data_IF_550769765447
#
_entry.id   IF_550769765447
#
_cell.length_a   1.000
_cell.length_b   1.000
_cell.length_c   1.000
_cell.angle_alpha   90.00
_cell.angle_beta   90.00
_cell.angle_gamma   90.00
#
_symmetry.space_group_name_H-M   'P 1'
#
loop_
_entity.id
_entity.type
_entity.pdbx_description
1 polymer ?
#
# COMPACT_ATOMS: atom_id res chain seq x y z
N UNK A 1 23.30 0.27 14.62
CA UNK A 1 23.38 0.92 15.91
C UNK A 1 24.99 1.26 16.35
N UNK A 2 26.09 1.12 15.21
CA UNK A 2 27.38 1.66 15.60
C UNK A 2 27.18 3.34 15.63
N UNK A 3 26.57 3.79 14.99
CA UNK A 3 26.66 5.88 14.99
C UNK A 3 26.05 6.17 16.23
N UNK A 4 24.63 4.98 17.13
CA UNK A 4 24.26 5.86 18.19
C UNK A 4 24.44 4.58 19.70
N UNK A 5 25.43 4.51 19.81
CA UNK A 5 25.48 2.90 20.88
C UNK A 5 24.16 2.74 21.99
N UNK A 6 24.48 4.32 22.73
CA UNK A 6 23.38 4.76 24.02
C UNK A 6 22.36 4.71 23.87
N UNK A 7 21.63 4.77 22.68
CA UNK A 7 20.45 4.97 22.16
C UNK A 7 19.50 3.60 22.05
N UNK A 8 18.47 3.37 23.19
CA UNK A 8 17.79 1.99 23.09
C UNK A 8 16.81 2.49 22.51
N UNK A 9 16.34 1.13 21.56
CA UNK A 9 15.09 1.16 20.16
C UNK A 9 14.29 0.19 21.02
N UNK A 10 13.22 0.25 21.55
CA UNK A 10 11.85 -0.39 21.50
C UNK A 10 10.87 0.20 20.69
N UNK A 11 10.55 -1.46 19.97
CA UNK A 11 9.71 -1.48 19.23
C UNK A 11 8.20 -1.72 19.44
N UNK A 12 7.19 -0.55 19.09
CA UNK A 12 5.62 -1.04 19.59
C UNK A 12 5.35 -1.05 18.16
N UNK A 13 4.10 -2.36 17.96
CA UNK A 13 3.47 -2.44 16.84
C UNK A 13 2.17 -1.32 17.25
N UNK A 14 1.34 -0.94 16.37
CA UNK A 14 -0.20 -0.35 16.82
C UNK A 14 -1.11 -1.10 15.32
N UNK A 15 -2.76 -1.02 15.19
CA UNK A 15 -3.24 -1.39 14.36
C UNK A 15 -3.32 -0.20 13.54
N UNK A 16 -2.77 -0.50 11.70
CA UNK A 16 -3.43 0.48 10.66
C UNK A 16 -4.43 1.58 11.44
N UNK A 17 -4.15 2.98 11.07
CA UNK A 17 -5.21 3.74 11.49
C UNK A 17 -5.39 4.65 12.77
N UNK A 18 -4.78 3.48 13.60
CA UNK A 18 -4.68 3.97 15.37
C UNK A 18 -3.73 5.71 15.17
N UNK A 19 -4.47 6.20 16.39
CA UNK A 19 -3.92 7.26 16.38
C UNK A 19 -3.03 7.20 17.83
N UNK A 20 -1.38 8.74 17.07
CA UNK A 20 -0.84 8.33 18.32
C UNK A 20 -0.75 8.17 19.78
N UNK A 21 -0.26 7.31 20.63
CA UNK A 21 -0.57 7.38 22.21
C UNK A 21 0.57 8.32 23.04
N UNK A 22 0.15 9.14 23.84
CA UNK A 22 1.25 10.15 24.27
C UNK A 22 2.59 9.20 25.31
N UNK A 23 2.34 7.73 25.48
CA UNK A 23 3.37 6.96 25.81
C UNK A 23 4.61 6.63 24.91
N UNK A 24 4.52 7.41 23.68
CA UNK A 24 5.54 6.85 22.93
C UNK A 24 6.31 8.22 22.12
N UNK A 25 7.22 8.04 22.52
CA UNK A 25 7.89 9.31 21.78
C UNK A 25 8.14 9.46 20.24
N UNK A 26 7.99 8.39 19.22
CA UNK A 26 7.87 8.64 18.14
C UNK A 26 6.87 7.48 17.64
N UNK A 27 6.12 8.21 16.43
CA UNK A 27 5.20 7.17 15.78
C UNK A 27 5.27 7.65 14.30
N UNK A 28 5.20 6.27 13.72
CA UNK A 28 5.80 5.75 12.37
C UNK A 28 4.47 5.53 11.66
N UNK A 29 3.45 6.42 10.74
CA UNK A 29 2.43 5.78 10.77
C UNK A 29 2.65 6.30 8.86
N UNK A 30 1.43 5.56 8.19
CA UNK A 30 0.82 6.56 6.80
C UNK A 30 0.25 7.32 7.13
N UNK A 31 -0.29 8.54 6.25
CA UNK A 31 -1.29 9.29 6.46
C UNK A 31 -2.40 9.23 7.54
N UNK A 32 -2.69 9.98 8.73
CA UNK A 32 -3.62 9.81 9.93
C UNK A 32 -4.59 10.90 9.35
N UNK A 33 -5.89 10.35 9.55
CA UNK A 33 -7.50 11.39 8.88
C UNK A 33 -7.75 12.10 9.80
N UNK A 34 -7.16 11.97 11.17
CA UNK A 34 -7.89 12.63 12.62
C UNK A 34 -6.46 12.82 13.20
N UNK A 35 -5.63 13.45 12.59
CA UNK A 35 -3.84 13.74 13.10
C UNK A 35 -4.52 15.96 14.01
N UNK A 36 -4.53 15.68 15.39
CA UNK A 36 -4.26 16.39 15.67
C UNK A 36 -2.80 17.21 15.80
N UNK A 37 -3.06 18.56 14.78
CA UNK A 37 -1.42 19.31 15.06
C UNK A 37 -1.24 20.17 16.08
N UNK A 38 -2.33 20.49 16.91
CA UNK A 38 -2.14 21.12 18.09
C UNK A 38 -1.24 20.05 19.12
N UNK A 39 -1.58 18.93 19.21
CA UNK A 39 -1.02 18.15 20.14
C UNK A 39 0.67 17.26 19.55
N UNK A 40 0.39 17.13 18.19
CA UNK A 40 1.60 16.45 17.17
C UNK A 40 2.24 17.26 16.49
N UNK A 41 3.42 17.05 16.23
CA UNK A 41 4.22 17.42 14.61
C UNK A 41 4.68 16.34 14.39
N UNK A 42 4.43 16.39 12.74
CA UNK A 42 4.35 15.41 11.71
C UNK A 42 5.65 15.95 10.98
N UNK A 43 6.49 15.08 10.34
CA UNK A 43 7.19 15.04 8.98
C UNK A 43 6.70 14.21 8.33
N UNK A 44 6.91 13.97 6.76
CA UNK A 44 6.89 13.36 5.93
C UNK A 44 8.28 12.65 5.37
N UNK A 45 8.58 11.70 6.10
CA UNK A 45 9.46 10.95 5.94
C UNK A 45 10.00 10.32 4.17
N UNK A 46 8.86 10.20 3.97
CA UNK A 46 9.15 9.75 2.04
C UNK A 46 7.70 9.81 1.66
N UNK A 47 7.51 9.60 0.35
CA UNK A 47 6.16 9.66 -0.46
C UNK A 47 6.76 7.80 -0.93
N UNK A 48 5.52 7.45 -0.48
CA UNK A 48 5.30 5.80 -1.45
C UNK A 48 4.75 5.89 -2.82
N UNK A 49 5.26 5.12 -3.79
CA UNK A 49 4.55 5.32 -5.31
C UNK A 49 4.17 3.80 -5.20
N UNK A 50 2.96 3.80 -5.69
CA UNK A 50 2.44 2.25 -5.64
C UNK A 50 2.24 2.04 -7.25
N UNK A 51 2.72 0.97 -7.96
CA UNK A 51 2.83 0.10 -8.68
C UNK A 51 2.09 -0.98 -9.15
N UNK A 52 1.70 -0.97 -10.36
CA UNK A 52 0.72 -2.52 -10.52
C UNK A 52 2.34 -2.98 -11.26
N UNK A 53 2.03 -4.43 -10.86
CA UNK A 53 2.96 -5.42 -11.10
C UNK A 53 2.36 -6.50 -11.69
N UNK A 54 2.95 -7.53 -12.73
CA UNK A 54 2.50 -8.68 -13.06
C UNK A 54 3.40 -9.88 -13.53
N UNK A 55 2.82 -11.19 -13.55
CA UNK A 55 3.98 -12.02 -13.80
C UNK A 55 4.40 -12.29 -15.37
N UNK A 56 5.51 -12.11 -16.04
CA UNK A 56 5.37 -12.10 -17.48
C UNK A 56 4.57 -13.09 -17.91
N UNK A 57 4.03 -14.20 -17.46
CA UNK A 57 3.28 -15.61 -17.63
C UNK A 57 2.12 -14.88 -18.07
N UNK A 58 1.76 -13.99 -17.00
CA UNK A 58 0.25 -13.25 -16.96
C UNK A 58 0.25 -12.82 -18.56
N UNK A 59 1.02 -11.67 -18.20
CA UNK A 59 1.17 -11.11 -19.45
C UNK A 59 0.95 -11.21 -21.22
N UNK A 60 1.69 -12.66 -20.79
CA UNK A 60 1.94 -13.41 -22.09
C UNK A 60 0.07 -13.47 -22.08
N UNK A 61 -0.20 -14.43 -21.58
CA UNK A 61 -1.71 -14.96 -21.52
C UNK A 61 -2.98 -13.74 -21.98
N UNK A 62 -2.35 -12.99 -20.76
CA UNK A 62 -4.04 -11.56 -20.85
C UNK A 62 -3.41 -10.15 -21.75
N UNK A 63 -2.17 -10.29 -22.04
CA UNK A 63 -1.82 -8.71 -22.76
C UNK A 63 -1.31 -8.03 -21.56
N UNK A 64 -0.56 -6.88 -21.73
CA UNK A 64 -0.06 -5.46 -20.66
C UNK A 64 -1.63 -4.17 -21.12
N UNK A 65 -1.87 -4.14 -20.23
CA UNK A 65 -2.96 -3.57 -19.86
C UNK A 65 -2.60 -1.57 -20.39
N UNK A 66 -3.35 -0.84 -21.36
CA UNK A 66 -2.51 0.25 -21.88
C UNK A 66 -3.42 1.49 -21.41
N UNK A 67 -4.60 1.28 -20.93
CA UNK A 67 -5.34 1.90 -19.81
C UNK A 67 -6.01 1.42 -18.54
N UNK A 68 -6.45 2.76 -18.37
CA UNK A 68 -7.00 2.43 -16.89
C UNK A 68 -8.00 1.35 -16.84
N UNK A 69 -8.72 1.79 -17.71
CA UNK A 69 -10.47 0.69 -18.09
C UNK A 69 -9.90 -0.68 -18.34
N UNK A 70 -8.74 -0.66 -19.11
CA UNK A 70 -8.87 -2.78 -19.62
C UNK A 70 -7.63 -2.73 -18.31
N UNK A 71 -7.27 -1.84 -17.19
CA UNK A 71 -6.98 -2.60 -16.16
C UNK A 71 -7.88 -3.70 -15.19
N UNK A 72 -8.74 -2.63 -15.14
CA UNK A 72 -9.76 -3.00 -14.53
C UNK A 72 -10.43 -4.37 -14.64
N UNK A 73 -9.85 -4.84 -16.23
CA UNK A 73 -10.63 -6.22 -16.61
C UNK A 73 -9.91 -6.82 -16.50
N UNK A 74 -8.73 -6.63 -15.38
CA UNK A 74 -7.27 -7.57 -15.45
C UNK A 74 -7.94 -8.53 -13.93
N UNK A 75 -7.69 -9.94 -13.58
CA UNK A 75 -7.76 -10.21 -12.60
C UNK A 75 -6.50 -9.69 -11.28
N UNK A 76 -6.88 -8.68 -10.35
CA UNK A 76 -6.04 -8.02 -9.53
C UNK A 76 -6.25 -8.79 -8.24
N UNK A 77 -5.23 -9.49 -7.40
CA UNK A 77 -4.86 -9.50 -6.45
C UNK A 77 -5.02 -8.45 -5.62
N UNK A 78 -6.01 -8.35 -4.31
CA UNK A 78 -6.45 -7.49 -3.46
C UNK A 78 -5.46 -7.67 -2.06
N UNK A 79 -5.18 -6.58 -1.37
CA UNK A 79 -4.40 -6.61 0.13
C UNK A 79 -5.70 -6.34 0.94
N UNK A 80 -6.40 -7.40 1.79
CA UNK A 80 -7.62 -7.20 3.00
C UNK A 80 -8.71 -8.37 2.39
N UNK A 81 -9.62 -8.02 2.68
CA UNK A 81 -10.50 -9.19 2.83
C UNK A 81 -11.69 -9.28 1.88
N UNK A 82 -11.86 -8.05 1.42
CA UNK A 82 -12.92 -7.87 0.25
C UNK A 82 -12.22 -8.14 -1.40
N UNK A 83 -13.19 -8.97 -2.56
CA UNK A 83 -12.37 -9.23 -3.30
C UNK A 83 -12.35 -8.25 -4.55
N UNK A 84 -13.07 -6.97 -3.97
CA UNK A 84 -13.24 -5.55 -4.85
C UNK A 84 -12.48 -4.81 -3.74
N UNK A 85 -12.13 -3.33 -4.67
CA UNK A 85 -11.55 -2.57 -3.78
C UNK A 85 -10.89 -1.52 -4.80
N UNK A 86 -11.70 -0.20 -4.35
CA UNK A 86 -10.92 1.42 -4.93
C UNK A 86 -9.61 1.46 -4.53
N UNK A 87 -8.99 2.28 -5.74
CA UNK A 87 -8.06 3.17 -5.86
C UNK A 87 -8.14 3.83 -6.65
N UNK A 88 -7.45 5.00 -5.73
CA UNK A 88 -7.59 6.54 -6.34
C UNK A 88 -5.65 6.70 -7.06
N UNK A 89 -5.81 6.26 -8.41
CA UNK A 89 -4.76 6.78 -9.22
C UNK A 89 -4.19 8.24 -8.89
N UNK A 90 -2.75 8.57 -9.17
CA UNK A 90 -2.52 9.84 -8.65
C UNK A 90 -3.05 10.95 -9.94
N UNK A 91 -3.43 10.34 -11.21
CA UNK A 91 -4.38 11.31 -11.80
C UNK A 91 -5.26 11.62 -11.01
N UNK A 92 -5.83 11.49 -9.67
CA UNK A 92 -6.98 11.55 -8.91
C UNK A 92 -8.19 10.59 -9.45
N UNK A 93 -7.81 10.57 -10.14
CA UNK A 93 -8.69 9.16 -10.63
C UNK A 93 -9.45 7.75 -10.10
N UNK A 94 -10.40 7.56 -9.39
CA UNK A 94 -10.86 6.60 -8.56
C UNK A 94 -11.20 5.58 -9.22
N UNK A 95 -10.42 4.48 -9.24
CA UNK A 95 -10.72 3.37 -10.03
C UNK A 95 -11.46 2.11 -9.01
N UNK A 96 -12.03 1.13 -9.39
CA UNK A 96 -12.78 0.27 -8.82
C UNK A 96 -12.15 -0.95 -9.32
N UNK A 97 -11.07 -1.66 -9.09
CA UNK A 97 -10.44 -3.11 -9.55
C UNK A 97 -11.36 -4.42 -8.59
N UNK A 98 -11.17 -5.58 -9.42
CA UNK A 98 -11.59 -6.98 -8.96
C UNK A 98 -11.12 -8.14 -8.88
N UNK A 99 -10.98 -8.78 -8.03
CA UNK A 99 -10.32 -10.27 -8.33
C UNK A 99 -10.82 -11.08 -7.97
N UNK A 100 -10.34 -12.34 -7.82
CA UNK A 100 -10.77 -14.11 -7.07
C UNK A 100 -10.01 -13.89 -5.98
N UNK A 101 -8.89 -13.21 -5.60
CA UNK A 101 -8.37 -13.76 -4.72
C UNK A 101 -7.51 -12.42 -3.77
N UNK A 102 -8.27 -12.69 -2.20
CA UNK A 102 -7.52 -11.47 -1.52
C UNK A 102 -7.03 -12.24 -0.03
N UNK A 103 -6.05 -11.05 0.58
CA UNK A 103 -5.06 -12.08 1.29
C UNK A 103 -4.54 -10.45 2.58
N UNK A 104 -4.88 -11.07 3.53
CA UNK A 104 -4.47 -10.04 4.64
C UNK A 104 -3.15 -10.37 5.34
N UNK A 105 -2.58 -11.25 4.68
CA UNK A 105 -0.83 -11.50 4.82
C UNK A 105 0.02 -10.68 3.99
N UNK A 106 0.47 -9.56 4.95
CA UNK A 106 1.56 -9.31 3.65
C UNK A 106 2.59 -9.46 3.21
N UNK A 107 3.19 -10.63 3.67
CA UNK A 107 4.33 -11.66 3.11
C UNK A 107 3.89 -12.49 1.94
N UNK A 108 2.12 -12.52 1.93
CA UNK A 108 2.31 -13.19 0.43
C UNK A 108 1.92 -12.00 -0.44
N UNK A 109 1.73 -10.87 -0.06
CA UNK A 109 1.49 -9.70 -0.62
C UNK A 109 2.44 -9.19 -1.25
N UNK A 110 3.49 -9.51 -0.36
CA UNK A 110 4.98 -9.37 -1.22
C UNK A 110 5.45 -10.19 -1.68
N UNK A 111 5.48 -11.56 -1.73
CA UNK A 111 6.76 -12.83 -2.20
C UNK A 111 5.91 -13.33 -3.35
N UNK A 112 4.63 -12.76 -3.83
CA UNK A 112 4.02 -13.59 -5.51
C UNK A 112 3.95 -13.24 -6.36
N UNK A 113 5.47 -13.11 -7.51
CA UNK A 113 5.72 -12.42 -8.72
C UNK A 113 4.81 -13.78 -9.79
N UNK A 114 3.65 -14.68 -9.46
CA UNK A 114 3.15 -14.96 -9.88
C UNK A 114 1.39 -14.35 -10.76
N UNK A 115 0.81 -13.13 -9.64
CA UNK A 115 -0.44 -12.54 -10.10
C UNK A 115 -0.44 -11.35 -10.29
N UNK A 116 -1.46 -10.30 -11.30
CA UNK A 116 -1.41 -9.19 -11.51
C UNK A 116 -2.08 -8.24 -9.86
N UNK A 117 -1.03 -7.61 -9.67
CA UNK A 117 -0.40 -6.68 -8.84
C UNK A 117 -1.41 -5.59 -8.83
N UNK A 118 -2.05 -5.36 -7.88
CA UNK A 118 -2.85 -3.98 -7.37
C UNK A 118 -2.14 -3.35 -6.52
N UNK A 119 -1.63 -2.08 -6.95
CA UNK A 119 -1.02 -0.92 -6.00
C UNK A 119 -0.80 0.21 -7.48
N UNK A 120 -1.61 1.33 -7.06
CA UNK A 120 -2.00 2.87 -7.58
C UNK A 120 -1.15 3.70 -8.01
N UNK A 121 -0.73 3.53 -9.71
CA UNK A 121 -0.58 4.77 -10.58
C UNK A 121 -0.37 3.97 -11.84
N UNK A 122 -1.09 4.13 -13.31
CA UNK A 122 -0.45 4.24 -14.51
C UNK A 122 -0.05 5.63 -14.26
N UNK A 123 1.05 5.83 -15.12
CA UNK A 123 1.60 7.14 -15.38
C UNK A 123 1.28 6.94 -17.12
N UNK A 124 0.15 8.29 -17.15
CA UNK A 124 -0.08 8.74 -18.51
C UNK A 124 1.61 10.07 -18.61
#
# INVERSE_FOLDING_TARGET
MQRYPDIRIQLTTTIPGQLPEMKLDLFISRELEQFNSLSFRSKLLFEDRFRFYASPQYLEQHGEPKSVEELQQHNILIFGEQLQREFTLASGKRISVSGNFATTNQRLYSTQGRMVWGYCQLTQ
#
